data_IF_559748099680
#
_entry.id   IF_559748099680
#
_cell.length_a   1.000
_cell.length_b   1.000
_cell.length_c   1.000
_cell.angle_alpha   90.00
_cell.angle_beta   90.00
_cell.angle_gamma   90.00
#
_symmetry.space_group_name_H-M   'P 1'
#
loop_
_entity.id
_entity.type
_entity.pdbx_description
1 polymer ?
#
# COMPACT_ATOMS: atom_id res chain seq x y z
N UNK A 1 -5.27 10.17 10.95
CA UNK A 1 -4.67 9.75 12.03
C UNK A 1 -5.59 11.23 12.95
N UNK A 2 -6.38 10.37 13.74
CA UNK A 2 -7.21 11.28 14.65
C UNK A 2 -6.59 11.20 16.02
N UNK A 3 -6.11 12.50 16.67
CA UNK A 3 -5.42 12.17 18.32
C UNK A 3 -6.76 11.92 19.10
N UNK A 4 -7.06 10.28 19.83
CA UNK A 4 -6.65 10.50 21.24
C UNK A 4 -8.13 10.62 21.89
N UNK A 5 -9.03 11.64 21.33
CA UNK A 5 -10.14 12.07 21.87
C UNK A 5 -11.12 11.69 21.54
N UNK A 6 -11.68 9.98 22.32
CA UNK A 6 -12.18 9.65 21.65
C UNK A 6 -14.00 9.49 22.34
N UNK A 7 -13.59 10.17 23.80
CA UNK A 7 -15.23 10.10 24.31
C UNK A 7 -15.88 11.29 24.80
N UNK A 8 -16.59 11.74 25.12
CA UNK A 8 -17.41 12.96 25.56
C UNK A 8 -18.73 12.80 26.11
N UNK A 9 -18.59 12.43 27.05
CA UNK A 9 -19.29 12.54 28.21
C UNK A 9 -20.47 13.25 28.90
N UNK A 10 -21.61 13.55 28.58
CA UNK A 10 -22.14 14.62 29.43
C UNK A 10 -22.58 14.40 30.84
N UNK A 11 -22.26 15.39 31.27
CA UNK A 11 -22.65 15.25 32.85
C UNK A 11 -24.30 16.62 33.02
N UNK A 12 -25.00 15.71 33.74
CA UNK A 12 -26.50 16.15 33.86
C UNK A 12 -26.15 16.87 35.13
N UNK A 13 -25.14 17.21 35.94
CA UNK A 13 -24.86 17.94 37.38
C UNK A 13 -24.22 19.15 37.23
N UNK A 14 -23.65 19.96 36.05
CA UNK A 14 -22.57 20.65 36.33
C UNK A 14 -23.44 21.75 35.86
N UNK A 15 -22.66 23.21 36.14
CA UNK A 15 -23.27 24.33 36.09
C UNK A 15 -22.26 24.57 34.45
N UNK A 16 -21.46 23.70 33.93
CA UNK A 16 -20.84 24.03 32.30
C UNK A 16 -21.71 23.41 31.34
N UNK A 17 -22.30 24.28 30.54
CA UNK A 17 -22.96 23.52 29.43
C UNK A 17 -22.11 22.88 28.46
N UNK A 18 -20.60 23.44 28.26
CA UNK A 18 -19.63 22.82 27.23
C UNK A 18 -18.73 22.81 27.85
N UNK A 19 -17.78 21.78 27.89
CA UNK A 19 -16.58 21.36 28.30
C UNK A 19 -15.38 21.61 27.63
N UNK A 20 -14.42 22.09 27.79
CA UNK A 20 -13.07 22.33 26.84
C UNK A 20 -12.47 20.86 27.65
N UNK A 21 -11.73 20.21 26.23
CA UNK A 21 -10.96 19.58 26.60
C UNK A 21 -9.51 19.62 25.92
N UNK A 22 -8.71 19.53 26.51
CA UNK A 22 -7.07 19.75 25.87
C UNK A 22 -6.19 18.75 25.86
N UNK A 23 -5.69 18.53 24.43
CA UNK A 23 -4.93 17.42 24.69
C UNK A 23 -3.64 17.51 23.64
N UNK A 24 -2.46 17.24 24.24
CA UNK A 24 -1.13 17.26 23.76
C UNK A 24 -1.19 16.83 21.88
N UNK A 25 -0.25 17.56 20.93
CA UNK A 25 0.00 16.86 20.39
C UNK A 25 0.61 15.20 20.12
N UNK A 26 0.58 14.30 19.20
CA UNK A 26 1.45 13.39 19.53
C UNK A 26 2.49 13.49 18.67
N UNK A 27 3.93 13.03 19.54
CA UNK A 27 5.22 12.76 19.32
C UNK A 27 4.91 12.62 17.83
N UNK A 28 4.76 12.85 16.99
CA UNK A 28 5.28 11.98 15.24
C UNK A 28 5.79 13.09 14.65
N UNK A 29 6.86 12.93 13.75
CA UNK A 29 7.19 13.23 12.57
C UNK A 29 7.10 14.27 12.01
N UNK A 30 6.94 15.94 12.14
CA UNK A 30 6.31 17.07 11.49
C UNK A 30 4.99 17.74 12.31
N UNK A 31 5.03 17.11 13.57
CA UNK A 31 3.81 17.49 14.74
C UNK A 31 4.50 18.42 15.89
N UNK A 32 4.90 19.48 16.38
CA UNK A 32 5.06 19.97 17.66
C UNK A 32 4.38 19.10 18.93
N UNK A 33 5.26 18.75 19.49
CA UNK A 33 4.38 18.06 20.91
C UNK A 33 4.49 18.83 21.81
N UNK A 34 4.89 19.98 22.01
CA UNK A 34 4.53 21.29 22.76
C UNK A 34 3.31 22.09 22.44
N UNK A 35 2.53 21.79 21.84
CA UNK A 35 1.23 22.17 21.49
C UNK A 35 0.54 21.74 21.73
N UNK A 36 -0.81 22.20 22.07
CA UNK A 36 -2.25 21.46 22.41
C UNK A 36 -3.16 21.66 21.36
N UNK A 37 -3.68 20.86 21.53
CA UNK A 37 -5.20 20.56 20.71
C UNK A 37 -6.36 20.87 21.44
N UNK A 38 -7.32 21.56 21.23
CA UNK A 38 -8.85 22.13 22.21
C UNK A 38 -9.76 21.76 21.54
N UNK A 39 -11.01 20.94 22.13
CA UNK A 39 -11.78 20.14 21.52
C UNK A 39 -13.25 20.84 22.21
N UNK A 40 -14.49 20.80 22.32
CA UNK A 40 -15.62 21.00 23.02
C UNK A 40 -16.73 19.85 23.06
N UNK A 41 -16.70 19.36 24.01
CA UNK A 41 -17.90 18.62 24.71
C UNK A 41 -18.80 18.99 24.95
N UNK A 42 -20.35 19.34 24.53
CA UNK A 42 -21.54 19.57 25.24
C UNK A 42 -22.23 18.78 25.62
N UNK A 43 -22.66 19.26 27.01
CA UNK A 43 -23.11 18.39 28.14
C UNK A 43 -24.61 17.54 27.70
N UNK A 44 -24.90 17.85 26.51
CA UNK A 44 -25.69 16.50 25.68
C UNK A 44 -24.67 15.31 25.45
N UNK A 45 -23.64 15.10 25.74
CA UNK A 45 -22.49 14.15 25.65
C UNK A 45 -22.28 14.12 23.89
N UNK A 46 -22.49 15.19 23.58
CA UNK A 46 -21.88 15.47 21.81
C UNK A 46 -21.46 16.30 21.53
N UNK A 47 -20.00 16.23 20.32
CA UNK A 47 -18.61 17.08 20.25
C UNK A 47 -19.19 18.46 19.40
N UNK A 48 -19.16 19.46 19.52
CA UNK A 48 -19.16 20.46 18.94
C UNK A 48 -18.86 20.74 17.68
N UNK A 49 -19.26 21.30 16.83
CA UNK A 49 -18.77 21.40 15.42
C UNK A 49 -18.28 22.66 15.17
N UNK A 50 -17.86 23.93 14.23
CA UNK A 50 -16.88 24.76 14.11
C UNK A 50 -17.56 25.90 14.89
N UNK A 51 -18.94 26.03 14.64
CA UNK A 51 -19.64 27.04 15.41
C UNK A 51 -20.25 26.40 16.88
N UNK A 52 -21.04 27.25 17.48
CA UNK A 52 -21.49 26.79 19.18
C UNK A 52 -22.69 26.49 18.30
N UNK A 53 -23.17 25.31 18.86
CA UNK A 53 -24.77 24.90 18.67
C UNK A 53 -24.78 24.12 17.32
N UNK A 54 -23.72 23.59 16.65
CA UNK A 54 -23.63 23.25 15.73
C UNK A 54 -22.88 21.32 16.03
N UNK A 55 -24.24 20.51 16.00
CA UNK A 55 -23.71 19.22 16.29
C UNK A 55 -23.88 17.98 15.04
N UNK A 56 -23.68 18.66 13.88
CA UNK A 56 -24.49 17.82 12.60
C UNK A 56 -23.13 16.66 12.70
N UNK A 57 -22.01 16.97 13.23
CA UNK A 57 -20.63 15.94 13.13
C UNK A 57 -20.59 15.32 13.80
N UNK A 58 -20.80 14.10 14.16
CA UNK A 58 -20.81 13.15 15.44
C UNK A 58 -19.17 13.34 16.00
N UNK A 59 -18.38 13.71 15.21
CA UNK A 59 -16.82 13.76 15.75
C UNK A 59 -16.49 15.26 16.24
N UNK A 60 -17.50 16.34 16.32
CA UNK A 60 -17.52 17.64 15.83
C UNK A 60 -16.27 18.12 15.28
N UNK A 61 -15.84 19.55 15.62
CA UNK A 61 -14.70 20.13 15.18
C UNK A 61 -13.70 20.66 15.88
N UNK A 62 -12.28 21.03 15.12
CA UNK A 62 -11.27 20.91 16.30
C UNK A 62 -9.39 21.24 15.02
N UNK A 63 -9.22 22.66 15.42
CA UNK A 63 -7.94 22.75 14.54
C UNK A 63 -6.71 22.37 14.75
N UNK A 64 -6.24 21.82 14.34
CA UNK A 64 -5.32 20.46 13.95
C UNK A 64 -3.76 22.06 13.49
N UNK A 65 -3.86 23.05 12.69
CA UNK A 65 -3.03 23.46 12.20
C UNK A 65 -2.15 24.14 13.32
N UNK A 66 -2.33 24.03 14.65
CA UNK A 66 -1.33 24.35 15.66
C UNK A 66 -0.60 23.46 16.07
N UNK A 67 -0.89 22.20 15.16
CA UNK A 67 0.03 21.10 15.92
C UNK A 67 1.38 20.88 14.84
N UNK A 68 0.86 21.41 13.37
CA UNK A 68 2.11 21.80 12.82
C UNK A 68 3.13 22.51 12.88
N UNK A 69 4.44 21.74 12.52
CA UNK A 69 5.90 22.62 12.82
C UNK A 69 6.05 23.67 11.79
N UNK A 70 6.43 25.03 11.73
CA UNK A 70 6.41 25.69 10.86
C UNK A 70 7.15 25.06 9.65
N UNK A 71 7.97 24.68 9.78
CA UNK A 71 8.99 23.75 8.80
C UNK A 71 7.68 23.42 7.35
N UNK A 72 6.68 21.96 8.66
CA UNK A 72 5.85 21.19 7.71
C UNK A 72 4.76 22.44 7.06
N UNK A 73 4.36 23.59 7.99
CA UNK A 73 3.63 24.55 7.87
C UNK A 73 3.99 25.04 6.07
N UNK A 74 5.45 25.84 6.35
CA UNK A 74 6.35 26.10 4.95
C UNK A 74 6.19 25.31 4.05
N UNK A 75 6.58 24.15 4.20
CA UNK A 75 6.67 23.43 2.94
C UNK A 75 5.14 23.25 2.33
N UNK A 76 4.06 22.69 3.07
CA UNK A 76 2.79 22.86 2.79
C UNK A 76 2.03 23.94 1.75
N UNK A 77 3.02 25.32 2.55
CA UNK A 77 2.42 26.71 1.92
C UNK A 77 2.94 26.63 0.39
N UNK A 78 4.39 26.33 -0.03
CA UNK A 78 5.04 26.18 -1.30
C UNK A 78 5.10 24.90 -2.19
N UNK A 79 4.67 23.65 -1.39
CA UNK A 79 3.84 22.60 -2.33
C UNK A 79 2.65 23.20 -2.82
N UNK A 80 1.81 24.03 -1.80
CA UNK A 80 0.12 24.65 -2.75
C UNK A 80 0.63 25.73 -3.75
N UNK A 81 1.67 26.21 -3.85
CA UNK A 81 1.70 27.34 -4.83
C UNK A 81 2.63 27.15 -6.08
N UNK A 82 2.14 25.54 -6.13
CA UNK A 82 2.22 24.89 -7.48
C UNK A 82 3.85 24.28 -8.23
N UNK A 83 5.15 24.26 -7.51
CA UNK A 83 5.83 24.07 -7.67
C UNK A 83 6.12 22.48 -7.88
N UNK A 84 5.51 21.78 -6.45
CA UNK A 84 5.45 20.38 -6.45
C UNK A 84 4.21 19.78 -7.02
N UNK A 85 3.24 20.54 -7.89
CA UNK A 85 2.12 19.52 -7.91
C UNK A 85 2.73 19.07 -9.47
N UNK A 86 3.83 20.13 -10.12
CA UNK A 86 4.45 19.58 -11.60
C UNK A 86 5.19 18.62 -11.30
N UNK A 87 6.22 18.73 -9.95
CA UNK A 87 7.20 17.59 -10.04
C UNK A 87 6.47 16.06 -9.56
N UNK A 88 5.05 16.24 -8.93
CA UNK A 88 4.71 14.76 -8.04
C UNK A 88 3.85 14.67 -9.53
N UNK A 89 3.57 14.68 -10.22
CA UNK A 89 2.92 14.25 -11.52
C UNK A 89 3.90 13.84 -12.97
N UNK A 90 4.98 14.74 -12.44
CA UNK A 90 5.78 13.49 -13.34
C UNK A 90 6.42 12.39 -12.61
N UNK A 91 6.67 12.51 -11.12
CA UNK A 91 6.50 11.44 -10.49
C UNK A 91 5.72 10.33 -10.77
N UNK A 92 4.43 10.63 -10.26
CA UNK A 92 3.37 9.85 -10.35
C UNK A 92 3.75 8.77 -11.93
N UNK A 93 3.93 9.58 -13.15
CA UNK A 93 3.89 9.12 -14.26
C UNK A 93 5.12 8.15 -14.73
N UNK A 94 6.35 9.02 -14.46
CA UNK A 94 7.61 7.77 -13.82
C UNK A 94 6.97 6.10 -13.17
N UNK A 95 6.55 6.29 -12.27
CA UNK A 95 6.08 5.55 -11.07
C UNK A 95 4.96 4.56 -11.93
N UNK A 96 3.94 4.99 -12.73
CA UNK A 96 2.79 4.39 -13.44
C UNK A 96 3.22 3.58 -13.96
N UNK A 97 4.46 4.19 -15.18
CA UNK A 97 4.92 3.07 -16.08
C UNK A 97 5.95 2.23 -15.66
N UNK A 98 6.77 2.10 -14.58
CA UNK A 98 7.05 0.96 -13.68
C UNK A 98 6.80 0.00 -13.39
N UNK A 99 5.28 0.43 -12.93
CA UNK A 99 4.36 -0.78 -12.15
C UNK A 99 3.80 -1.66 -13.66
N UNK A 100 3.40 -0.60 -14.68
CA UNK A 100 2.60 -1.31 -15.63
C UNK A 100 3.64 -2.04 -16.72
N UNK A 101 5.19 -2.05 -16.72
CA UNK A 101 6.07 -2.89 -17.40
C UNK A 101 6.23 -4.20 -16.31
N UNK A 102 6.26 -3.71 -14.71
CA UNK A 102 6.47 -5.19 -13.89
C UNK A 102 5.77 -5.83 -13.77
N UNK A 103 4.19 -5.34 -14.01
CA UNK A 103 3.11 -6.24 -13.63
C UNK A 103 2.66 -6.75 -15.47
N UNK A 104 3.25 -6.39 -16.56
CA UNK A 104 3.40 -7.68 -17.26
C UNK A 104 4.64 -8.67 -18.00
N UNK A 105 5.88 -7.95 -17.34
CA UNK A 105 6.97 -8.77 -17.11
C UNK A 105 6.41 -9.80 -15.83
N UNK A 106 6.18 -9.77 -15.35
CA UNK A 106 5.91 -10.85 -14.15
C UNK A 106 4.95 -11.64 -14.46
N UNK A 107 3.90 -11.39 -15.36
CA UNK A 107 2.71 -12.14 -16.08
C UNK A 107 3.57 -13.13 -17.02
N UNK A 108 4.50 -12.47 -17.71
CA UNK A 108 4.78 -13.29 -18.92
C UNK A 108 6.34 -14.52 -17.93
N UNK A 109 6.82 -13.44 -17.31
CA UNK A 109 7.35 -14.94 -16.66
C UNK A 109 7.11 -16.02 -16.05
N UNK A 110 5.43 -15.58 -15.50
CA UNK A 110 4.99 -16.85 -14.85
C UNK A 110 4.44 -18.09 -14.94
N UNK A 111 4.14 -17.33 -16.42
CA UNK A 111 3.84 -18.45 -18.02
C UNK A 111 4.06 -19.18 -18.10
N UNK A 112 5.95 -18.30 -18.37
CA UNK A 112 6.32 -18.89 -19.03
C UNK A 112 7.19 -20.11 -18.12
N UNK A 113 7.06 -20.25 -17.00
CA UNK A 113 7.96 -21.35 -16.20
C UNK A 113 7.05 -21.90 -15.75
N UNK A 114 5.48 -22.15 -16.21
CA UNK A 114 4.19 -22.98 -16.13
C UNK A 114 4.69 -23.73 -16.95
N UNK A 115 4.90 -23.55 -18.48
CA UNK A 115 5.13 -24.22 -19.81
C UNK A 115 6.37 -24.96 -19.34
N UNK A 116 7.56 -24.29 -18.70
CA UNK A 116 8.48 -25.32 -18.66
C UNK A 116 8.45 -26.03 -17.74
N UNK A 117 7.97 -25.75 -16.41
CA UNK A 117 7.47 -27.21 -15.63
C UNK A 117 6.83 -28.26 -16.18
N UNK A 118 5.64 -27.94 -17.14
CA UNK A 118 4.80 -29.15 -17.51
C UNK A 118 5.74 -29.34 -18.54
N UNK A 119 6.81 -28.82 -19.70
CA UNK A 119 7.49 -29.81 -20.44
C UNK A 119 8.78 -30.66 -19.61
N UNK A 120 8.84 -29.92 -18.83
CA UNK A 120 10.02 -30.98 -18.03
C UNK A 120 9.51 -32.20 -17.41
N UNK A 121 8.27 -32.46 -16.65
CA UNK A 121 7.45 -33.38 -16.06
C UNK A 121 7.22 -33.92 -17.16
N UNK A 122 7.01 -34.14 -18.76
CA UNK A 122 6.78 -34.52 -20.03
C UNK A 122 8.05 -35.33 -20.16
N UNK A 123 8.95 -34.73 -20.21
CA UNK A 123 9.92 -35.25 -20.97
C UNK A 123 11.08 -36.54 -19.35
N UNK A 124 10.49 -35.95 -18.17
CA UNK A 124 10.70 -37.57 -17.46
C UNK A 124 9.83 -38.50 -17.21
N UNK A 125 8.27 -37.75 -18.01
CA UNK A 125 7.87 -39.44 -17.76
C UNK A 125 7.82 -39.93 -19.43
N UNK A 126 8.34 -39.44 -20.70
CA UNK A 126 8.96 -39.91 -21.73
C UNK A 126 10.11 -40.57 -21.49
N UNK A 127 11.11 -40.17 -20.55
CA UNK A 127 12.38 -40.68 -20.57
C UNK A 127 12.45 -42.46 -19.78
N UNK A 128 11.51 -42.18 -18.34
CA UNK A 128 11.08 -43.22 -17.85
C UNK A 128 10.62 -44.38 -18.78
N UNK A 129 9.29 -43.80 -19.22
CA UNK A 129 9.00 -44.99 -20.13
C UNK A 129 9.94 -45.59 -21.47
N UNK A 130 10.47 -44.42 -21.67
CA UNK A 130 11.88 -45.28 -23.15
C UNK A 130 13.08 -46.04 -22.22
N UNK A 131 12.92 -45.85 -21.15
CA UNK A 131 14.02 -46.61 -20.23
C UNK A 131 13.26 -48.02 -20.25
N UNK A 132 11.62 -47.90 -19.70
CA UNK A 132 10.89 -49.50 -19.65
C UNK A 132 10.93 -50.09 -20.78
N UNK A 133 10.50 -49.61 -22.16
CA UNK A 133 10.20 -49.82 -23.33
C UNK A 133 11.80 -50.32 -23.76
N UNK A 134 12.95 -49.66 -23.91
CA UNK A 134 14.31 -49.95 -24.38
C UNK A 134 14.95 -50.82 -23.65
N UNK A 135 14.82 -50.96 -22.35
CA UNK A 135 15.31 -52.24 -21.86
C UNK A 135 14.59 -53.59 -21.94
N UNK A 136 13.69 -53.53 -22.38
CA UNK A 136 13.31 -54.79 -22.79
C UNK A 136 14.08 -55.16 -24.68
N UNK A 137 14.31 -53.91 -25.12
CA UNK A 137 14.69 -54.21 -26.60
C UNK A 137 16.23 -54.15 -26.89
N UNK A 138 17.05 -53.14 -26.28
CA UNK A 138 18.17 -53.01 -26.54
C UNK A 138 19.38 -51.80 -25.37
N UNK A 139 20.77 -52.25 -25.19
CA UNK A 139 21.26 -51.47 -24.21
C UNK A 139 22.04 -50.55 -24.99
N UNK A 140 21.71 -49.23 -24.92
CA UNK A 140 22.68 -47.92 -25.12
C UNK A 140 21.66 -46.73 -25.14
N UNK A 141 21.01 -45.70 -24.11
CA UNK A 141 20.17 -44.55 -24.18
C UNK A 141 21.41 -43.24 -24.42
N UNK A 142 21.08 -42.65 -25.49
CA UNK A 142 22.09 -41.48 -25.58
C UNK A 142 21.19 -40.33 -24.52
N UNK A 143 21.41 -39.80 -23.35
CA UNK A 143 20.73 -38.58 -22.57
C UNK A 143 20.71 -37.40 -23.44
N UNK A 144 21.62 -37.04 -23.87
CA UNK A 144 22.58 -35.91 -24.59
C UNK A 144 21.24 -34.97 -25.04
N UNK A 145 20.31 -35.45 -26.07
CA UNK A 145 19.41 -34.71 -27.17
C UNK A 145 18.37 -34.70 -26.13
N UNK A 146 18.07 -35.19 -24.91
CA UNK A 146 16.49 -35.01 -23.79
C UNK A 146 17.41 -33.75 -23.12
N UNK A 147 18.14 -33.16 -22.74
CA UNK A 147 18.69 -32.33 -22.53
C UNK A 147 19.10 -31.39 -22.81
N UNK A 148 18.82 -31.43 -24.44
CA UNK A 148 18.79 -30.12 -25.65
C UNK A 148 17.55 -29.72 -25.91
N UNK A 149 16.41 -30.72 -25.44
CA UNK A 149 15.38 -30.58 -25.53
C UNK A 149 14.66 -29.52 -24.63
N UNK A 150 15.06 -29.77 -23.30
CA UNK A 150 14.56 -29.37 -22.34
C UNK A 150 14.71 -27.92 -21.89
N UNK A 151 15.78 -27.73 -22.59
CA UNK A 151 16.77 -26.15 -22.32
C UNK A 151 16.77 -25.40 -23.39
N UNK A 152 16.80 -26.15 -24.64
CA UNK A 152 16.99 -25.38 -26.21
C UNK A 152 16.27 -24.93 -26.98
N UNK A 153 14.98 -25.20 -27.06
CA UNK A 153 13.73 -24.57 -28.08
C UNK A 153 12.45 -24.05 -28.09
N UNK A 154 12.13 -23.55 -26.25
CA UNK A 154 11.07 -22.97 -25.85
C UNK A 154 11.32 -21.58 -25.83
N UNK A 155 12.29 -21.13 -27.15
CA UNK A 155 12.64 -19.74 -27.53
C UNK A 155 12.58 -19.03 -29.21
N UNK A 156 12.23 -20.01 -29.76
CA UNK A 156 12.00 -19.50 -31.09
C UNK A 156 11.04 -19.25 -32.38
N UNK A 157 9.62 -19.66 -31.37
CA UNK A 157 8.53 -19.35 -32.12
C UNK A 157 7.54 -18.05 -31.90
N UNK A 158 8.47 -17.08 -31.52
CA UNK A 158 8.09 -15.52 -32.01
C UNK A 158 9.42 -14.58 -31.90
N UNK A 159 9.55 -14.70 -32.93
CA UNK A 159 10.56 -13.45 -33.61
C UNK A 159 10.45 -13.45 -35.18
#
# INVERSE_FOLDING_TARGET
MQPSIQYCVGQQHQLIVVLLITVRCPPLKGLDPEKNISKWCHSSGRWMGKVEGDFSRPHGWTNFTMCFTQEVISMMNKLTNGSLVVAQEVARNARKLEFAFLCEAMFFMLEYFKTVAFCWMFIEGFYLHNKLVLTVFATDLRIKPYLMVGYGKMLQSKL
#
